data_IF_499295845119
#
_entry.id   IF_499295845119
#
_cell.length_a   1.000
_cell.length_b   1.000
_cell.length_c   1.000
_cell.angle_alpha   90.00
_cell.angle_beta   90.00
_cell.angle_gamma   90.00
#
_symmetry.space_group_name_H-M   'P 1'
#
loop_
_entity.id
_entity.type
_entity.pdbx_description
1 polymer ?
#
# COMPACT_ATOMS: atom_id res chain seq x y z
N UNK A 1 26.36 14.53 25.01
CA UNK A 1 26.69 15.80 24.81
C UNK A 1 28.19 16.31 24.00
N UNK A 2 27.79 17.12 23.23
CA UNK A 2 29.23 16.90 22.30
C UNK A 2 29.80 17.74 22.68
N UNK A 3 31.31 17.54 23.44
CA UNK A 3 32.40 18.39 24.28
C UNK A 3 33.48 18.52 23.08
N UNK A 4 33.68 19.50 22.44
CA UNK A 4 34.92 19.66 21.65
C UNK A 4 35.53 20.96 22.65
N UNK A 5 37.08 19.71 22.67
CA UNK A 5 38.36 21.27 23.05
C UNK A 5 38.08 22.69 22.36
N UNK A 6 38.74 23.69 23.79
CA UNK A 6 38.72 24.71 23.04
C UNK A 6 40.52 25.02 21.97
N UNK A 7 40.48 25.83 21.15
CA UNK A 7 41.12 25.74 20.25
C UNK A 7 42.03 26.40 20.90
N UNK A 8 43.36 26.17 20.79
CA UNK A 8 44.94 26.81 21.86
C UNK A 8 44.84 27.96 21.15
N UNK A 9 45.34 29.43 21.71
CA UNK A 9 45.31 30.68 21.77
C UNK A 9 47.03 30.66 20.83
N UNK A 10 46.81 31.26 18.93
CA UNK A 10 47.66 31.02 18.48
C UNK A 10 49.43 32.38 18.57
N UNK A 11 48.59 33.32 20.08
CA UNK A 11 50.06 33.84 19.84
C UNK A 11 51.29 33.35 20.57
N UNK A 12 52.75 33.58 19.59
CA UNK A 12 53.85 33.35 20.01
C UNK A 12 54.08 34.49 21.10
N UNK A 13 54.68 34.54 22.38
CA UNK A 13 55.12 35.55 23.50
C UNK A 13 56.58 35.99 23.11
N UNK A 14 57.06 36.18 21.90
CA UNK A 14 58.57 36.50 21.56
C UNK A 14 58.67 37.92 21.92
N UNK A 15 59.71 38.34 22.60
CA UNK A 15 60.25 39.52 23.06
C UNK A 15 60.73 39.92 21.70
N UNK A 16 61.04 41.45 21.54
CA UNK A 16 61.37 42.33 20.04
C UNK A 16 62.89 41.27 19.65
N UNK A 17 63.02 41.29 19.06
CA UNK A 17 64.62 40.46 18.13
C UNK A 17 65.60 41.51 18.30
N UNK A 18 66.68 40.31 18.76
CA UNK A 18 67.46 41.76 19.14
C UNK A 18 68.42 41.96 17.52
N UNK A 19 68.81 43.79 17.57
CA UNK A 19 69.44 44.42 16.28
C UNK A 19 70.90 43.72 16.37
N UNK A 20 71.21 43.16 15.23
CA UNK A 20 72.27 42.80 15.04
C UNK A 20 73.66 43.70 14.09
N UNK A 21 74.24 44.47 15.35
CA UNK A 21 75.10 45.37 14.93
C UNK A 21 76.34 44.83 13.62
N UNK A 22 75.91 45.12 12.45
CA UNK A 22 76.75 45.09 11.00
C UNK A 22 77.88 46.05 11.58
N UNK A 23 79.15 45.48 11.93
CA UNK A 23 79.83 46.57 11.83
C UNK A 23 81.03 46.46 10.43
N UNK A 24 80.89 47.17 9.54
CA UNK A 24 81.69 47.16 8.28
C UNK A 24 83.15 47.42 8.68
N UNK A 25 83.92 46.39 7.92
CA UNK A 25 85.48 46.15 8.11
C UNK A 25 85.87 47.71 7.15
N UNK A 26 86.11 48.80 7.70
CA UNK A 26 87.07 49.72 7.17
C UNK A 26 88.47 49.40 7.98
N UNK A 27 88.61 48.82 9.14
CA UNK A 27 89.95 48.38 9.59
C UNK A 27 90.78 47.37 9.29
N UNK A 28 90.35 46.45 8.04
CA UNK A 28 91.59 45.55 7.23
C UNK A 28 92.27 46.48 6.01
N UNK A 29 91.34 47.39 6.36
CA UNK A 29 91.46 48.59 4.50
C UNK A 29 93.05 49.25 5.35
N UNK A 30 92.41 49.73 6.17
CA UNK A 30 93.94 50.83 6.66
C UNK A 30 94.89 50.24 7.37
N UNK A 31 94.83 48.64 8.20
CA UNK A 31 96.49 48.02 8.08
C UNK A 31 96.77 47.55 6.41
N UNK A 32 95.99 47.09 5.72
CA UNK A 32 96.76 46.73 4.78
C UNK A 32 97.97 48.26 3.72
N UNK A 33 96.93 49.38 4.28
CA UNK A 33 97.40 50.71 3.57
C UNK A 33 98.83 50.85 4.52
N UNK A 34 98.81 50.72 5.52
CA UNK A 34 99.86 50.69 6.40
C UNK A 34 101.33 49.42 6.13
N UNK A 35 100.73 48.72 5.69
CA UNK A 35 101.76 47.62 5.59
C UNK A 35 101.97 47.40 3.72
N UNK A 36 101.94 48.57 3.07
CA UNK A 36 102.32 48.30 1.24
C UNK A 36 103.38 49.39 1.41
N UNK A 37 104.46 49.41 2.00
CA UNK A 37 105.59 50.63 1.55
C UNK A 37 106.93 50.28 2.50
N UNK A 38 107.70 49.76 1.36
CA UNK A 38 109.48 49.34 1.86
C UNK A 38 109.94 51.05 2.00
N UNK A 39 111.30 50.78 3.06
CA UNK A 39 112.56 50.37 2.12
C UNK A 39 113.65 50.31 3.43
N UNK A 40 115.22 49.98 2.86
CA UNK A 40 116.30 49.56 3.62
C UNK A 40 116.72 49.01 5.09
N UNK A 41 118.01 48.25 5.18
CA UNK A 41 118.22 47.31 6.42
C UNK A 41 118.37 48.05 7.69
N UNK A 42 119.02 49.13 7.74
CA UNK A 42 119.60 49.92 9.32
C UNK A 42 118.74 50.56 8.89
N UNK A 43 118.08 51.48 8.26
CA UNK A 43 116.72 52.75 8.52
C UNK A 43 115.60 51.32 9.06
N UNK A 44 115.59 50.20 8.03
CA UNK A 44 114.43 49.48 8.63
C UNK A 44 114.30 49.03 10.00
N UNK A 45 115.78 49.17 10.92
CA UNK A 45 115.70 49.25 11.83
C UNK A 45 115.23 50.00 12.99
N UNK A 46 115.50 51.17 12.87
CA UNK A 46 114.86 52.11 13.24
C UNK A 46 113.23 52.86 13.00
N UNK A 47 112.82 52.68 11.47
CA UNK A 47 111.69 53.12 11.35
C UNK A 47 110.75 51.21 11.31
N UNK A 48 111.41 50.21 11.45
CA UNK A 48 110.89 48.83 12.07
C UNK A 48 110.25 49.51 13.45
N UNK A 49 111.39 49.44 14.51
CA UNK A 49 110.82 50.28 15.71
C UNK A 49 109.94 50.84 15.94
N UNK A 50 109.88 52.30 14.88
CA UNK A 50 108.67 53.19 14.69
C UNK A 50 107.49 52.67 14.71
N UNK A 51 107.77 51.93 13.41
CA UNK A 51 106.19 51.02 12.72
C UNK A 51 105.99 50.06 13.80
N UNK A 52 106.47 49.63 14.49
CA UNK A 52 106.08 48.71 15.33
C UNK A 52 105.73 48.78 17.20
N UNK A 53 106.39 50.72 16.92
CA UNK A 53 105.43 51.49 17.97
C UNK A 53 104.25 52.19 17.30
N UNK A 54 104.29 52.33 15.99
CA UNK A 54 102.87 53.08 15.54
C UNK A 54 101.95 51.51 14.96
N UNK A 55 101.92 50.32 14.41
CA UNK A 55 101.60 49.37 14.67
C UNK A 55 100.82 49.22 16.37
N UNK A 56 102.09 49.12 17.32
CA UNK A 56 100.94 48.75 18.80
C UNK A 56 100.44 49.90 19.20
N UNK A 57 100.73 51.38 18.54
CA UNK A 57 100.19 52.37 19.01
C UNK A 57 98.42 52.40 18.62
N UNK A 58 98.86 51.98 17.15
CA UNK A 58 96.66 51.57 16.31
C UNK A 58 96.60 50.51 17.00
N UNK A 59 96.88 49.22 16.93
CA UNK A 59 96.38 48.02 17.60
C UNK A 59 95.89 48.68 19.35
N UNK A 60 97.04 49.85 19.53
CA UNK A 60 96.45 49.85 20.92
C UNK A 60 95.02 50.66 20.84
N UNK A 61 95.15 51.87 20.14
CA UNK A 61 94.06 52.58 20.02
C UNK A 61 92.99 52.48 19.08
N UNK A 62 92.66 51.06 18.58
CA UNK A 62 91.86 50.38 18.07
C UNK A 62 90.14 50.08 18.83
N UNK A 63 89.57 50.35 18.23
CA UNK A 63 88.53 50.04 18.89
C UNK A 63 88.32 48.33 18.51
N UNK A 64 89.22 47.85 17.96
CA UNK A 64 88.88 46.16 17.57
C UNK A 64 88.36 45.58 18.83
N UNK A 65 88.69 45.62 19.70
CA UNK A 65 88.74 44.78 21.36
C UNK A 65 87.20 45.01 21.96
N UNK A 66 86.68 46.13 21.26
CA UNK A 66 85.49 46.70 21.56
C UNK A 66 84.18 46.58 21.00
N UNK A 67 84.81 46.28 19.38
CA UNK A 67 84.17 45.72 18.37
C UNK A 67 83.81 44.66 18.52
N UNK A 68 84.65 43.89 18.80
CA UNK A 68 84.65 42.35 19.05
C UNK A 68 83.99 42.14 20.54
N UNK A 69 84.47 42.98 21.30
CA UNK A 69 83.17 42.60 22.95
C UNK A 69 81.47 42.89 22.58
N UNK A 70 81.69 44.03 21.60
CA UNK A 70 80.14 44.32 21.49
C UNK A 70 79.59 43.28 20.37
N UNK A 71 80.29 42.86 19.54
CA UNK A 71 79.83 41.34 18.36
C UNK A 71 79.47 40.39 19.66
N UNK A 72 80.66 40.02 20.44
CA UNK A 72 80.32 38.94 21.21
C UNK A 72 79.46 38.62 22.17
N UNK A 73 78.53 40.38 22.76
CA UNK A 73 77.39 40.63 22.93
C UNK A 73 76.69 40.36 22.67
N UNK A 74 76.27 41.18 21.36
CA UNK A 74 75.37 41.25 20.43
C UNK A 74 74.64 39.71 20.34
N UNK A 75 76.01 38.75 19.93
CA UNK A 75 75.96 37.38 19.52
C UNK A 75 75.17 36.65 20.58
N UNK A 76 75.44 36.71 22.17
CA UNK A 76 75.33 36.13 22.98
C UNK A 76 73.71 36.53 23.39
N UNK A 77 73.16 37.88 23.16
CA UNK A 77 72.00 38.06 23.25
C UNK A 77 70.87 37.44 22.23
N UNK A 78 71.45 37.35 20.81
CA UNK A 78 70.98 36.95 19.96
C UNK A 78 70.43 35.24 20.28
N UNK A 79 71.51 34.34 20.44
CA UNK A 79 71.66 33.07 21.26
C UNK A 79 70.70 33.11 22.05
N UNK A 80 70.36 33.99 22.97
CA UNK A 80 69.84 33.55 24.39
C UNK A 80 68.29 33.84 24.04
N UNK A 81 68.20 34.95 22.75
CA UNK A 81 66.68 35.12 22.40
C UNK A 81 65.98 33.84 21.17
N UNK A 82 67.19 33.53 20.32
CA UNK A 82 66.72 32.60 20.03
C UNK A 82 66.39 30.97 21.07
N UNK A 83 67.12 31.05 21.86
CA UNK A 83 66.81 29.63 22.91
C UNK A 83 65.00 29.64 23.38
N UNK A 84 64.99 31.11 23.78
CA UNK A 84 63.43 31.47 24.27
C UNK A 84 62.61 31.05 23.40
N UNK A 85 63.03 31.95 22.07
CA UNK A 85 61.65 31.92 21.28
C UNK A 85 61.62 29.91 20.78
N UNK A 86 62.88 29.28 20.85
CA UNK A 86 62.83 28.04 20.56
C UNK A 86 61.99 27.24 21.68
N UNK A 87 62.20 27.57 22.70
CA UNK A 87 61.30 26.81 23.69
C UNK A 87 59.64 27.21 23.79
N UNK A 88 59.47 29.01 23.63
CA UNK A 88 58.12 29.10 23.45
C UNK A 88 57.33 28.51 22.35
N UNK A 89 58.21 27.94 21.40
CA UNK A 89 57.26 27.14 20.21
C UNK A 89 57.12 25.93 20.75
N UNK A 90 58.23 25.57 20.95
CA UNK A 90 57.95 23.39 21.65
C UNK A 90 57.09 23.58 22.56
N UNK A 91 57.13 24.66 23.42
CA UNK A 91 55.63 24.83 24.22
C UNK A 91 54.34 24.84 23.54
N UNK A 92 54.59 25.79 22.61
CA UNK A 92 53.18 25.54 21.89
C UNK A 92 52.79 24.57 20.99
N UNK A 93 53.92 23.70 20.14
CA UNK A 93 53.91 22.46 19.77
C UNK A 93 53.20 21.25 20.72
N UNK A 94 53.71 21.29 21.90
CA UNK A 94 52.78 20.09 22.78
C UNK A 94 51.31 20.87 23.39
N UNK A 95 50.95 22.07 22.99
CA UNK A 95 49.76 22.79 23.12
C UNK A 95 48.93 21.83 22.41
N UNK A 96 49.25 22.87 20.74
CA UNK A 96 48.41 21.84 20.15
C UNK A 96 48.65 20.22 19.65
N UNK A 97 49.88 20.21 19.91
CA UNK A 97 49.54 18.43 19.82
C UNK A 97 48.50 17.23 21.15
N UNK A 98 48.13 18.06 22.45
CA UNK A 98 47.38 17.63 23.28
C UNK A 98 46.09 17.96 22.78
N UNK A 99 45.43 19.24 22.09
CA UNK A 99 44.16 19.53 21.78
C UNK A 99 44.23 18.80 20.61
N UNK A 100 44.98 18.34 19.48
CA UNK A 100 44.34 17.07 18.44
C UNK A 100 44.29 15.65 19.13
N UNK A 101 45.06 15.63 20.53
CA UNK A 101 45.12 14.05 20.78
C UNK A 101 43.41 14.10 21.26
N UNK A 102 43.17 15.39 22.33
CA UNK A 102 41.78 15.48 22.68
C UNK A 102 40.95 15.14 21.79
N UNK A 103 40.86 16.38 20.57
CA UNK A 103 39.99 16.48 19.48
C UNK A 103 39.60 14.73 18.77
N UNK A 104 40.58 14.41 18.54
CA UNK A 104 40.34 12.80 17.92
C UNK A 104 39.79 12.36 18.60
N UNK A 105 40.42 12.29 20.51
CA UNK A 105 39.27 11.77 21.49
C UNK A 105 37.83 11.58 21.16
N UNK A 106 37.47 12.94 21.10
CA UNK A 106 36.08 13.51 21.28
C UNK A 106 35.31 13.23 19.61
N UNK A 107 36.04 13.21 18.48
CA UNK A 107 35.42 12.70 17.32
C UNK A 107 35.40 11.06 17.16
N UNK A 108 36.18 10.80 18.10
CA UNK A 108 36.05 9.23 18.11
C UNK A 108 34.62 8.72 19.07
N UNK A 109 34.75 9.61 20.61
CA UNK A 109 33.44 9.35 20.96
C UNK A 109 32.24 9.57 20.10
N UNK A 110 32.13 11.08 19.28
CA UNK A 110 30.87 11.45 18.61
C UNK A 110 30.39 10.59 17.19
N UNK A 111 31.80 9.66 16.93
CA UNK A 111 31.60 8.71 15.91
C UNK A 111 30.47 7.97 16.45
N UNK A 112 30.93 6.74 17.31
CA UNK A 112 30.56 5.80 18.31
C UNK A 112 28.97 6.11 18.35
N UNK A 113 28.64 7.60 19.01
CA UNK A 113 27.58 7.71 19.71
C UNK A 113 26.50 8.08 18.69
N UNK A 114 26.72 8.71 17.59
CA UNK A 114 26.29 8.92 16.33
C UNK A 114 25.89 7.14 15.68
N UNK A 115 26.58 6.50 15.22
CA UNK A 115 26.90 5.14 14.75
C UNK A 115 25.95 4.28 15.72
N UNK A 116 25.68 4.50 16.82
CA UNK A 116 24.74 3.65 17.79
C UNK A 116 23.56 4.38 18.43
N UNK A 117 23.22 5.65 18.10
CA UNK A 117 21.84 6.25 18.33
C UNK A 117 21.35 6.01 16.52
N UNK A 118 22.22 5.93 15.47
CA UNK A 118 21.62 6.06 14.34
C UNK A 118 20.95 3.95 14.25
N UNK A 119 22.03 3.03 14.68
CA UNK A 119 21.71 1.57 14.81
C UNK A 119 20.64 1.31 15.34
N UNK A 120 20.24 2.24 16.80
CA UNK A 120 19.01 2.04 17.79
C UNK A 120 17.87 2.18 16.81
N UNK A 121 18.11 3.43 16.51
CA UNK A 121 17.05 3.98 15.34
C UNK A 121 16.56 3.25 14.43
N UNK A 122 17.52 2.06 13.51
CA UNK A 122 17.05 1.33 12.70
C UNK A 122 16.81 0.03 13.17
N UNK A 123 17.18 -0.56 14.10
CA UNK A 123 16.34 -1.22 14.63
C UNK A 123 15.02 -1.32 15.31
N UNK A 124 14.56 -0.24 15.67
CA UNK A 124 13.56 0.58 16.73
C UNK A 124 12.75 0.34 15.52
N UNK A 125 13.02 1.22 14.43
CA UNK A 125 11.89 1.42 13.19
C UNK A 125 11.72 -0.02 12.66
N UNK A 126 12.23 -0.85 11.89
CA UNK A 126 12.64 -2.23 11.52
C UNK A 126 11.14 -2.80 12.78
N UNK A 127 11.21 -3.02 14.03
CA UNK A 127 10.10 -3.54 14.99
C UNK A 127 8.86 -3.20 14.96
N UNK A 128 9.07 -1.53 14.35
CA UNK A 128 7.76 -0.98 14.41
C UNK A 128 6.91 -1.43 13.28
N UNK A 129 8.22 -1.52 11.96
CA UNK A 129 7.10 -1.98 10.46
C UNK A 129 6.87 -3.20 10.88
N UNK A 130 7.30 -4.03 11.62
CA UNK A 130 7.02 -5.55 11.91
C UNK A 130 5.51 -5.58 12.67
N UNK A 131 5.71 -5.01 13.85
CA UNK A 131 4.18 -4.72 14.51
C UNK A 131 3.16 -4.23 13.69
N UNK A 132 3.30 -3.04 12.74
CA UNK A 132 2.43 -2.50 11.93
C UNK A 132 1.94 -3.74 10.81
N UNK A 133 3.02 -4.43 10.41
CA UNK A 133 2.58 -5.33 9.44
C UNK A 133 2.04 -6.66 9.85
N UNK A 134 1.82 -7.02 11.22
CA UNK A 134 1.05 -8.04 11.61
C UNK A 134 -0.14 -7.54 11.94
N UNK A 135 0.15 -6.50 12.55
CA UNK A 135 -1.40 -5.74 12.81
C UNK A 135 -2.46 -5.67 11.38
N UNK A 136 -1.78 -5.05 10.51
CA UNK A 136 -2.82 -5.15 9.22
C UNK A 136 -2.74 -6.79 8.74
N UNK A 137 -2.43 -7.85 8.66
CA UNK A 137 -2.13 -8.79 8.83
C UNK A 137 -3.48 -9.76 9.36
N UNK A 138 -3.81 -9.33 10.53
CA UNK A 138 -4.78 -9.64 11.73
C UNK A 138 -6.17 -8.83 11.93
N UNK A 139 -6.06 -7.44 11.10
CA UNK A 139 -7.17 -7.06 10.70
C UNK A 139 -7.51 -7.56 9.39
N UNK A 140 -6.84 -7.59 8.83
CA UNK A 140 -7.68 -8.44 7.09
C UNK A 140 -7.68 -10.20 7.32
N UNK A 141 -7.37 -10.47 7.97
CA UNK A 141 -7.85 -12.03 8.38
C UNK A 141 -8.95 -11.54 9.29
N UNK A 142 -9.24 -10.78 10.25
CA UNK A 142 -11.10 -10.92 10.89
C UNK A 142 -11.63 -9.87 10.02
N UNK A 143 -11.78 -9.29 8.76
CA UNK A 143 -12.49 -8.66 7.81
C UNK A 143 -12.58 -10.21 6.67
N UNK A 144 -11.70 -10.79 6.42
CA UNK A 144 -11.93 -11.94 5.66
C UNK A 144 -13.15 -13.05 5.52
N UNK A 145 -12.95 -13.18 7.56
CA UNK A 145 -13.59 -14.13 8.37
C UNK A 145 -15.17 -13.52 8.38
N UNK A 146 -15.36 -12.22 8.46
CA UNK A 146 -16.56 -11.84 8.83
C UNK A 146 -17.39 -11.72 7.61
N UNK A 147 -16.99 -11.09 6.53
CA UNK A 147 -17.07 -11.44 5.09
C UNK A 147 -17.59 -12.83 4.48
N UNK A 148 -16.63 -14.00 5.10
CA UNK A 148 -17.44 -14.98 4.81
C UNK A 148 -18.29 -15.58 5.59
N UNK A 149 -18.55 -14.64 6.85
CA UNK A 149 -19.59 -15.44 7.61
C UNK A 149 -20.71 -14.99 6.71
N UNK A 150 -20.69 -13.64 6.64
CA UNK A 150 -21.91 -12.57 6.12
C UNK A 150 -22.21 -13.61 4.43
N UNK A 151 -21.27 -14.20 3.80
CA UNK A 151 -21.91 -14.46 2.52
C UNK A 151 -22.65 -16.03 2.80
N UNK A 152 -21.91 -16.78 4.25
CA UNK A 152 -22.61 -17.92 4.24
C UNK A 152 -23.96 -17.65 4.96
N UNK A 153 -23.71 -16.82 5.47
CA UNK A 153 -25.22 -16.41 6.31
C UNK A 153 -26.90 -16.05 5.29
N UNK A 154 -26.30 -14.84 4.13
CA UNK A 154 -26.79 -14.67 3.27
C UNK A 154 -27.22 -15.84 2.21
N UNK A 155 -26.14 -16.57 2.18
CA UNK A 155 -26.53 -17.95 1.30
C UNK A 155 -27.49 -19.06 1.71
N UNK A 156 -27.24 -19.09 3.31
CA UNK A 156 -28.67 -19.60 4.00
C UNK A 156 -30.22 -19.42 4.26
N UNK A 157 -29.71 -17.86 4.37
CA UNK A 157 -31.28 -17.47 4.23
C UNK A 157 -31.85 -17.28 2.90
N UNK A 158 -31.41 -17.23 1.94
CA UNK A 158 -31.68 -17.54 0.49
C UNK A 158 -32.50 -18.72 0.14
N UNK A 159 -31.20 -19.44 0.71
CA UNK A 159 -31.56 -21.32 0.67
C UNK A 159 -32.80 -21.30 0.90
N UNK A 160 -33.01 -21.29 2.54
CA UNK A 160 -34.13 -21.00 3.47
C UNK A 160 -35.35 -20.88 2.62
N UNK A 161 -35.89 -19.41 2.40
CA UNK A 161 -36.49 -18.76 1.77
C UNK A 161 -36.98 -19.74 0.17
N UNK A 162 -36.54 -20.09 -0.38
CA UNK A 162 -36.11 -20.83 -2.01
C UNK A 162 -36.91 -21.95 -1.42
N UNK A 163 -36.70 -22.67 -0.60
CA UNK A 163 -37.28 -24.09 0.26
C UNK A 163 -38.59 -23.76 0.54
N UNK A 164 -39.01 -22.85 1.34
CA UNK A 164 -40.43 -22.08 1.61
C UNK A 164 -41.05 -22.04 0.90
N UNK A 165 -40.69 -21.03 0.24
CA UNK A 165 -41.32 -20.84 -1.49
C UNK A 165 -41.94 -21.64 -2.20
N UNK A 166 -41.30 -22.70 -2.27
CA UNK A 166 -41.24 -23.94 -3.06
C UNK A 166 -42.18 -24.75 -2.74
N UNK A 167 -42.29 -25.13 -1.34
CA UNK A 167 -42.97 -25.76 -0.59
C UNK A 167 -44.60 -25.29 -0.44
N UNK A 168 -45.01 -24.05 -0.58
CA UNK A 168 -46.13 -23.09 -0.84
C UNK A 168 -46.35 -22.99 -2.29
N UNK A 169 -45.54 -22.88 -3.08
CA UNK A 169 -46.41 -23.11 -4.29
C UNK A 169 -46.89 -24.59 -4.73
N UNK A 170 -46.29 -26.02 -3.99
CA UNK A 170 -46.39 -27.22 -4.51
C UNK A 170 -47.89 -27.24 -4.01
N UNK A 171 -48.06 -26.38 -2.62
CA UNK A 171 -49.20 -27.09 -1.67
C UNK A 171 -50.53 -25.98 -2.87
N UNK A 172 -50.09 -25.23 -3.03
CA UNK A 172 -51.19 -23.80 -3.48
C UNK A 172 -51.62 -24.72 -5.48
N UNK A 173 -50.10 -25.38 -5.84
CA UNK A 173 -50.66 -26.16 -7.03
C UNK A 173 -51.75 -27.49 -6.81
N UNK A 174 -50.90 -28.04 -5.49
CA UNK A 174 -52.00 -29.16 -5.29
C UNK A 174 -53.71 -28.93 -5.01
N UNK A 175 -53.86 -27.35 -4.39
CA UNK A 175 -55.03 -27.10 -3.88
C UNK A 175 -55.92 -26.84 -4.96
N UNK A 176 -55.43 -26.17 -6.02
CA UNK A 176 -55.82 -25.38 -7.11
C UNK A 176 -55.90 -27.25 -8.08
N UNK A 177 -55.33 -27.91 -8.17
CA UNK A 177 -55.60 -28.99 -8.61
C UNK A 177 -56.67 -30.13 -8.34
N UNK A 178 -56.67 -30.01 -7.03
CA UNK A 178 -57.80 -31.09 -6.28
C UNK A 178 -59.25 -30.02 -6.13
N UNK A 179 -59.22 -28.80 -6.40
CA UNK A 179 -60.67 -27.66 -6.34
C UNK A 179 -61.18 -28.48 -8.05
N UNK A 180 -60.10 -28.24 -9.28
CA UNK A 180 -60.60 -28.19 -10.61
C UNK A 180 -61.06 -29.69 -10.47
N UNK A 181 -60.37 -30.66 -9.88
CA UNK A 181 -60.88 -32.14 -10.20
C UNK A 181 -62.19 -32.16 -9.05
N UNK A 182 -62.55 -31.95 -8.44
CA UNK A 182 -63.99 -31.97 -7.87
C UNK A 182 -64.89 -30.69 -9.00
N UNK A 183 -64.54 -30.11 -9.38
CA UNK A 183 -65.13 -29.18 -10.17
C UNK A 183 -66.03 -30.18 -11.38
N UNK A 184 -64.93 -30.60 -12.22
CA UNK A 184 -65.18 -31.54 -13.20
C UNK A 184 -65.81 -32.51 -13.02
N UNK A 185 -65.76 -33.49 -11.66
CA UNK A 185 -66.52 -34.52 -10.90
C UNK A 185 -67.82 -34.02 -11.03
N UNK A 186 -67.90 -32.82 -10.53
CA UNK A 186 -69.65 -32.31 -10.30
C UNK A 186 -70.42 -32.07 -11.94
N UNK A 187 -69.50 -31.37 -13.00
CA UNK A 187 -70.24 -30.65 -13.80
C UNK A 187 -70.31 -32.01 -15.00
N UNK A 188 -69.12 -33.34 -14.88
CA UNK A 188 -69.55 -34.59 -15.30
C UNK A 188 -70.70 -34.94 -14.88
N UNK A 189 -70.93 -35.21 -13.92
CA UNK A 189 -71.75 -35.91 -12.49
C UNK A 189 -73.53 -34.86 -13.15
N UNK A 190 -73.37 -33.50 -13.27
CA UNK A 190 -74.67 -33.08 -14.06
C UNK A 190 -74.85 -33.45 -14.80
N UNK A 191 -73.85 -33.23 -16.05
CA UNK A 191 -73.62 -33.47 -17.46
C UNK A 191 -74.97 -35.06 -17.72
N UNK A 192 -74.32 -35.57 -17.05
CA UNK A 192 -74.89 -37.37 -17.09
C UNK A 192 -75.78 -37.21 -16.83
N UNK A 193 -76.30 -36.77 -15.46
CA UNK A 193 -77.57 -36.86 -14.98
C UNK A 193 -79.15 -35.81 -16.04
N UNK A 194 -78.59 -35.12 -16.62
CA UNK A 194 -79.23 -34.30 -17.60
C UNK A 194 -79.21 -34.65 -18.96
N UNK A 195 -78.68 -35.51 -19.62
CA UNK A 195 -79.06 -36.30 -20.71
C UNK A 195 -79.52 -37.65 -19.98
N UNK A 196 -79.81 -38.35 -18.98
CA UNK A 196 -80.50 -39.77 -18.72
C UNK A 196 -81.95 -38.62 -18.45
N UNK A 197 -82.01 -38.23 -17.80
CA UNK A 197 -83.39 -37.07 -17.49
C UNK A 197 -83.94 -36.52 -18.96
N UNK A 198 -83.26 -36.37 -20.10
CA UNK A 198 -83.23 -35.89 -21.36
C UNK A 198 -84.03 -37.41 -22.38
N UNK A 199 -83.27 -38.52 -22.00
CA UNK A 199 -82.87 -39.33 -22.74
C UNK A 199 -84.68 -39.81 -21.87
N UNK A 200 -85.01 -40.50 -20.81
CA UNK A 200 -86.52 -40.84 -20.16
C UNK A 200 -87.51 -39.93 -20.89
N UNK A 201 -87.66 -38.42 -20.60
CA UNK A 201 -88.07 -37.94 -21.38
C UNK A 201 -88.45 -38.50 -22.83
N UNK A 202 -87.59 -38.23 -23.49
CA UNK A 202 -87.88 -38.63 -25.07
C UNK A 202 -88.27 -40.15 -25.25
N UNK A 203 -87.81 -40.97 -24.09
CA UNK A 203 -88.50 -42.27 -24.53
C UNK A 203 -89.91 -42.17 -23.79
N UNK A 204 -90.58 -42.20 -23.18
CA UNK A 204 -91.73 -41.79 -22.73
C UNK A 204 -92.54 -41.18 -23.89
N UNK A 205 -91.90 -39.82 -24.32
CA UNK A 205 -93.34 -39.42 -25.33
C UNK A 205 -93.15 -40.40 -26.36
N UNK A 206 -92.00 -41.33 -26.85
CA UNK A 206 -91.92 -41.95 -28.20
C UNK A 206 -92.97 -43.06 -27.93
N UNK A 207 -93.03 -43.12 -26.25
CA UNK A 207 -94.44 -44.71 -26.10
C UNK A 207 -95.23 -44.07 -26.08
N UNK A 208 -95.46 -42.87 -25.51
CA UNK A 208 -96.98 -42.28 -25.91
C UNK A 208 -97.42 -42.17 -27.00
N UNK A 209 -96.65 -41.57 -28.12
CA UNK A 209 -96.74 -41.43 -29.41
C UNK A 209 -97.00 -42.66 -30.00
N UNK A 210 -96.00 -43.60 -29.67
CA UNK A 210 -96.15 -45.22 -30.66
C UNK A 210 -97.98 -45.74 -29.92
N UNK A 211 -98.51 -45.77 -28.56
CA UNK A 211 -99.71 -46.34 -28.09
C UNK A 211 -100.76 -45.43 -28.71
N UNK A 212 -100.55 -44.11 -28.70
CA UNK A 212 -101.90 -43.45 -29.18
C UNK A 212 -101.83 -43.66 -30.73
N UNK A 213 -100.73 -43.81 -31.99
CA UNK A 213 -100.87 -44.82 -32.60
C UNK A 213 -101.57 -45.74 -33.01
N UNK A 214 -101.05 -46.54 -32.24
CA UNK A 214 -101.70 -47.99 -32.18
C UNK A 214 -103.35 -48.25 -32.00
N UNK A 215 -103.58 -46.97 -30.65
CA UNK A 215 -105.28 -46.89 -30.72
C UNK A 215 -106.20 -46.42 -31.77
N UNK A 216 -105.25 -45.35 -32.64
CA UNK A 216 -105.88 -45.20 -33.92
C UNK A 216 -106.06 -46.12 -34.66
N UNK A 217 -104.92 -46.80 -35.20
CA UNK A 217 -104.78 -47.93 -36.12
C UNK A 217 -105.89 -48.77 -35.71
N UNK A 218 -106.14 -49.36 -34.22
CA UNK A 218 -107.02 -50.41 -33.82
C UNK A 218 -108.58 -49.81 -34.13
N UNK A 219 -108.82 -48.50 -33.67
CA UNK A 219 -109.89 -48.12 -34.02
C UNK A 219 -110.87 -47.53 -35.63
N UNK A 220 -109.69 -47.33 -36.49
CA UNK A 220 -109.88 -47.49 -37.75
C UNK A 220 -109.92 -48.84 -38.49
N UNK A 221 -109.37 -49.93 -37.69
CA UNK A 221 -109.22 -51.18 -38.15
C UNK A 221 -110.76 -51.81 -37.90
N UNK A 222 -111.48 -51.23 -36.59
CA UNK A 222 -112.59 -51.66 -36.38
C UNK A 222 -113.48 -51.16 -37.12
N UNK A 223 -113.73 -49.51 -37.35
CA UNK A 223 -114.29 -48.78 -38.40
C UNK A 223 -114.30 -49.90 -39.33
N UNK A 224 -113.35 -49.92 -39.99
CA UNK A 224 -113.38 -50.44 -41.48
C UNK A 224 -114.60 -51.67 -41.65
N UNK A 225 -113.57 -52.97 -40.33
CA UNK A 225 -114.63 -54.22 -40.24
C UNK A 225 -116.20 -54.12 -40.21
N UNK A 226 -116.57 -52.69 -39.99
CA UNK A 226 -117.68 -52.52 -39.24
C UNK A 226 -118.57 -51.82 -40.80
N UNK A 227 -117.99 -51.64 -41.55
CA UNK A 227 -118.59 -50.77 -42.76
C UNK A 227 -118.83 -52.11 -43.59
N UNK A 228 -117.14 -52.94 -43.60
CA UNK A 228 -117.38 -54.22 -44.56
C UNK A 228 -118.25 -54.79 -44.59
N UNK A 229 -118.76 -55.32 -43.11
CA UNK A 229 -119.52 -56.43 -42.70
C UNK A 229 -121.08 -55.74 -42.78
N UNK A 230 -121.42 -54.07 -42.71
CA UNK A 230 -122.90 -53.24 -43.41
C UNK A 230 -122.94 -53.82 -44.89
N UNK A 231 -121.76 -53.21 -45.90
CA UNK A 231 -121.59 -53.66 -47.22
C UNK A 231 -122.17 -55.04 -47.66
N UNK A 232 -121.61 -56.21 -47.18
CA UNK A 232 -121.78 -57.54 -47.04
C UNK A 232 -122.93 -57.68 -46.83
N UNK A 233 -124.21 -57.29 -45.75
CA UNK A 233 -125.40 -57.39 -45.38
C UNK A 233 -126.37 -57.07 -46.68
N UNK A 234 -125.81 -55.39 -47.13
CA UNK A 234 -126.34 -54.83 -47.97
C UNK A 234 -126.34 -55.86 -49.25
N UNK A 235 -125.63 -55.99 -49.85
CA UNK A 235 -125.10 -57.10 -50.87
C UNK A 235 -126.28 -58.24 -50.85
N UNK A 236 -125.87 -59.10 -49.36
CA UNK A 236 -126.77 -59.79 -49.31
C UNK A 236 -128.33 -59.94 -49.58
N UNK A 237 -128.58 -58.79 -48.85
CA UNK A 237 -129.89 -58.15 -48.78
C UNK A 237 -130.76 -57.60 -50.42
N UNK A 238 -129.90 -57.34 -51.20
CA UNK A 238 -129.86 -56.67 -52.75
C UNK A 238 -130.07 -58.19 -53.18
N UNK A 239 -129.16 -59.05 -52.89
CA UNK A 239 -129.13 -60.26 -54.07
C UNK A 239 -130.63 -61.20 -53.45
N UNK A 240 -130.78 -61.32 -52.27
CA UNK A 240 -132.18 -61.98 -51.73
C UNK A 240 -133.54 -61.32 -52.65
N UNK A 241 -133.26 -60.08 -52.66
CA UNK A 241 -134.64 -59.04 -52.87
C UNK A 241 -134.68 -59.43 -54.64
N UNK A 242 -133.54 -59.57 -55.35
CA UNK A 242 -133.23 -60.12 -56.92
C UNK A 242 -133.79 -61.25 -57.04
N UNK A 243 -133.41 -61.89 -56.42
CA UNK A 243 -133.82 -63.67 -56.20
C UNK A 243 -135.36 -63.68 -55.54
N UNK A 244 -135.96 -63.12 -54.79
CA UNK A 244 -137.22 -63.15 -54.68
C UNK A 244 -138.27 -62.59 -55.82
N UNK A 245 -138.08 -61.62 -56.74
CA UNK A 245 -138.79 -60.59 -57.39
C UNK A 245 -138.59 -61.66 -58.85
N UNK A 246 -137.43 -62.60 -58.95
CA UNK A 246 -137.44 -63.62 -60.36
C UNK A 246 -138.09 -64.95 -60.17
N UNK A 247 -138.66 -65.15 -58.46
CA UNK A 247 -139.09 -66.08 -58.32
C UNK A 247 -140.39 -65.87 -58.67
N UNK A 248 -141.21 -65.03 -58.71
CA UNK A 248 -142.46 -64.37 -58.98
C UNK A 248 -142.99 -64.13 -60.36
N UNK A 249 -142.02 -64.59 -61.57
CA UNK A 249 -142.38 -64.61 -62.71
C UNK A 249 -142.47 -66.42 -62.76
#
# INVERSE_FOLDING_TARGET
MINYPNLPNSALDFTEQPEVKEITNELLKQLQNALKGNHLFTEQIQLSLKGIVRILEVLLSLDFFKNANEIDSSLRNSIEWLNNAGESLKLKMKEYERFFNDFNTSMRANEREVTNTLNANAENIKSEIKKLENQLIETTTKLLTSYQIFLNQARESATNQIAENKTQSLEAIAQAKTTANNEINTNQTQALTNINEAKTTATTQIDTNKQEVLNNITQQKQQATSEINEAKNTIIIKTLIFLRLNKAC
#
